data_IF_977619165231
#
_entry.id   IF_977619165231
#
_cell.length_a   1.000
_cell.length_b   1.000
_cell.length_c   1.000
_cell.angle_alpha   90.00
_cell.angle_beta   90.00
_cell.angle_gamma   90.00
#
_symmetry.space_group_name_H-M   'P 1'
#
loop_
_entity.id
_entity.type
_entity.pdbx_description
1 polymer ?
#
# COMPACT_ATOMS: atom_id res chain seq x y z
N UNK A 1 48.55 36.92 -51.33
CA UNK A 1 47.43 36.25 -51.45
C UNK A 1 47.62 34.80 -50.14
N UNK A 2 47.08 34.63 -49.60
CA UNK A 2 47.24 33.36 -48.45
C UNK A 2 47.59 31.67 -48.99
N UNK A 3 48.14 30.85 -48.54
CA UNK A 3 47.71 30.03 -48.18
C UNK A 3 48.92 29.01 -47.17
N UNK A 4 48.46 28.05 -46.22
CA UNK A 4 49.12 28.54 -44.66
C UNK A 4 49.61 26.79 -45.04
N UNK A 5 50.62 26.24 -44.66
CA UNK A 5 50.86 24.87 -44.52
C UNK A 5 50.28 24.08 -43.36
N UNK A 6 49.83 22.56 -43.87
CA UNK A 6 49.31 21.65 -42.65
C UNK A 6 50.17 20.95 -41.79
N UNK A 7 50.71 21.35 -40.71
CA UNK A 7 51.03 20.05 -39.86
C UNK A 7 50.38 19.28 -38.99
N UNK A 8 50.07 18.23 -38.97
CA UNK A 8 49.98 16.94 -38.78
C UNK A 8 50.10 16.80 -36.78
N UNK A 9 49.44 16.80 -35.86
CA UNK A 9 49.88 16.25 -34.58
C UNK A 9 49.09 15.46 -34.30
N UNK A 10 49.74 13.96 -33.93
CA UNK A 10 49.24 13.03 -33.29
C UNK A 10 48.69 13.28 -32.09
N UNK A 11 47.20 12.28 -32.17
CA UNK A 11 46.47 12.49 -31.43
C UNK A 11 46.59 11.06 -30.66
N UNK A 12 47.51 10.65 -29.24
CA UNK A 12 47.78 9.66 -28.53
C UNK A 12 47.76 9.80 -26.97
N UNK A 13 46.85 10.24 -26.00
CA UNK A 13 47.25 10.09 -24.93
C UNK A 13 45.92 10.01 -23.68
N UNK A 14 44.46 10.04 -24.10
CA UNK A 14 43.87 9.81 -23.31
C UNK A 14 42.92 8.43 -22.15
N UNK A 15 43.87 7.67 -23.02
CA UNK A 15 42.35 6.10 -22.56
C UNK A 15 43.69 5.62 -21.08
N UNK A 16 45.02 5.92 -21.35
CA UNK A 16 46.01 5.34 -20.08
C UNK A 16 45.11 5.89 -18.75
N UNK A 17 45.06 7.62 -19.10
CA UNK A 17 44.84 8.18 -17.60
C UNK A 17 43.20 7.65 -17.44
N UNK A 18 42.65 7.26 -18.15
CA UNK A 18 41.36 7.50 -18.01
C UNK A 18 40.82 5.38 -17.14
N UNK A 19 41.77 5.04 -17.06
CA UNK A 19 41.80 3.56 -17.08
C UNK A 19 42.52 2.99 -15.68
N UNK A 20 43.66 4.24 -15.21
CA UNK A 20 44.48 4.53 -14.01
C UNK A 20 42.93 5.27 -13.16
N UNK A 21 42.83 6.21 -13.49
CA UNK A 21 41.42 6.71 -12.86
C UNK A 21 40.13 5.97 -12.35
N UNK A 22 40.07 4.43 -13.12
CA UNK A 22 39.07 3.94 -13.08
C UNK A 22 39.80 2.59 -11.92
N UNK A 23 40.76 2.17 -11.93
CA UNK A 23 41.56 1.57 -11.17
C UNK A 23 41.77 1.95 -9.98
N UNK A 24 41.77 3.67 -9.89
CA UNK A 24 41.97 4.04 -8.34
C UNK A 24 40.37 4.44 -7.59
N UNK A 25 39.27 4.42 -8.65
CA UNK A 25 38.20 4.35 -8.10
C UNK A 25 37.51 3.46 -7.59
N UNK A 26 38.29 2.22 -8.25
CA UNK A 26 37.49 1.02 -8.28
C UNK A 26 38.43 0.67 -6.96
N UNK A 27 39.59 0.95 -6.85
CA UNK A 27 40.28 0.45 -5.50
C UNK A 27 40.08 1.16 -4.06
N UNK A 28 39.45 2.39 -4.32
CA UNK A 28 39.03 3.13 -3.16
C UNK A 28 37.80 2.65 -2.95
N UNK A 29 36.71 2.34 -3.69
CA UNK A 29 35.26 1.47 -3.30
C UNK A 29 35.58 -0.48 -2.70
N UNK A 30 36.67 -0.35 -3.10
CA UNK A 30 37.00 -1.65 -2.14
C UNK A 30 37.54 -1.69 -0.95
N UNK A 31 38.24 -0.77 -0.65
CA UNK A 31 39.38 -0.10 0.38
C UNK A 31 38.24 0.38 1.22
N UNK A 32 36.84 0.92 0.98
CA UNK A 32 36.07 1.21 1.73
C UNK A 32 34.96 0.60 2.04
N UNK A 33 34.85 -0.38 0.92
CA UNK A 33 33.65 -1.80 1.11
C UNK A 33 34.60 -2.45 2.46
N UNK A 34 35.81 -3.20 2.13
CA UNK A 34 36.67 -3.75 2.75
C UNK A 34 36.51 -3.51 4.65
N UNK A 35 36.88 -1.39 4.73
CA UNK A 35 36.46 -1.08 5.79
C UNK A 35 35.56 -0.78 6.61
N UNK A 36 33.91 -1.15 5.82
CA UNK A 36 32.80 -1.04 6.07
C UNK A 36 32.45 -2.52 6.39
N UNK A 37 33.30 -3.60 5.88
CA UNK A 37 32.98 -4.92 6.27
C UNK A 37 33.36 -5.14 7.86
N UNK A 38 34.72 -4.73 7.47
CA UNK A 38 35.71 -4.75 9.13
C UNK A 38 34.90 -4.20 10.43
N UNK A 39 34.39 -2.72 9.84
CA UNK A 39 33.50 -1.90 11.05
C UNK A 39 32.28 -2.86 11.68
N UNK A 40 32.07 -3.12 10.57
CA UNK A 40 30.29 -4.33 11.14
C UNK A 40 31.09 -5.73 11.47
N UNK A 41 32.13 -6.37 11.38
CA UNK A 41 32.75 -7.80 11.69
C UNK A 41 33.25 -7.20 13.40
N UNK A 42 33.57 -5.64 13.68
CA UNK A 42 34.47 -5.56 15.23
C UNK A 42 33.16 -5.15 16.39
N UNK A 43 32.12 -4.40 15.39
CA UNK A 43 30.87 -4.30 16.55
C UNK A 43 29.71 -4.43 15.79
N UNK A 44 28.95 -5.46 15.65
CA UNK A 44 27.83 -5.65 14.89
C UNK A 44 26.37 -4.25 15.04
N UNK A 45 26.85 -4.00 16.80
CA UNK A 45 26.04 -2.72 17.01
C UNK A 45 26.21 -1.36 16.72
N UNK A 46 27.18 -1.07 16.75
CA UNK A 46 27.95 0.50 16.35
C UNK A 46 27.80 0.59 14.89
N UNK A 47 27.81 -0.58 13.74
CA UNK A 47 27.70 -0.19 12.68
C UNK A 47 26.28 -0.18 12.10
N UNK A 48 25.40 -0.91 13.39
CA UNK A 48 24.01 -1.00 12.78
C UNK A 48 23.80 0.84 13.39
N UNK A 49 24.19 1.30 14.45
CA UNK A 49 23.98 2.76 14.80
C UNK A 49 24.17 3.47 14.03
N UNK A 50 25.80 3.62 13.75
CA UNK A 50 26.43 4.95 12.29
C UNK A 50 25.28 4.22 11.26
N UNK A 51 24.74 3.19 10.36
CA UNK A 51 24.01 3.48 9.34
C UNK A 51 22.03 3.28 9.79
N UNK A 52 22.28 3.36 11.07
CA UNK A 52 20.73 4.05 10.70
C UNK A 52 20.69 5.62 11.37
N UNK A 53 21.92 6.22 11.74
CA UNK A 53 21.53 7.55 12.29
C UNK A 53 22.50 8.30 10.66
N UNK A 54 22.63 7.73 9.36
CA UNK A 54 22.52 8.17 8.43
C UNK A 54 21.46 9.57 7.74
N UNK A 55 21.69 10.27 6.79
CA UNK A 55 20.93 11.42 6.70
C UNK A 55 19.85 10.63 5.75
N UNK A 56 20.00 9.57 5.37
CA UNK A 56 19.05 8.87 3.99
C UNK A 56 18.58 7.99 5.08
N UNK A 57 18.93 7.41 6.24
CA UNK A 57 18.24 6.55 7.24
C UNK A 57 17.43 7.31 7.80
N UNK A 58 18.09 8.19 8.36
CA UNK A 58 17.04 8.83 9.17
C UNK A 58 15.47 9.30 8.75
N UNK A 59 15.40 9.83 7.72
CA UNK A 59 14.65 10.06 6.18
C UNK A 59 13.81 8.59 6.32
N UNK A 60 14.57 7.33 5.93
CA UNK A 60 13.61 6.59 5.91
C UNK A 60 13.15 5.51 7.09
N UNK A 61 13.83 5.92 8.13
CA UNK A 61 13.38 5.00 9.43
C UNK A 61 11.79 5.19 9.57
N UNK A 62 11.37 6.14 9.57
CA UNK A 62 9.97 6.46 10.38
C UNK A 62 9.09 5.66 9.26
N UNK A 63 9.61 5.51 7.98
CA UNK A 63 8.36 4.64 7.23
C UNK A 63 9.28 3.30 6.49
N UNK A 64 10.30 2.95 6.87
CA UNK A 64 10.64 1.60 7.26
C UNK A 64 10.12 0.71 8.12
N UNK A 65 9.99 1.53 9.42
CA UNK A 65 9.64 1.01 10.39
C UNK A 65 7.66 1.16 10.81
N UNK A 66 7.07 1.69 9.88
CA UNK A 66 5.90 1.80 9.37
C UNK A 66 5.23 0.52 8.41
N UNK A 67 6.19 0.23 7.78
CA UNK A 67 6.29 -1.03 6.72
C UNK A 67 6.10 -2.42 7.23
N UNK A 68 7.06 -2.39 8.14
CA UNK A 68 7.13 -3.34 9.04
C UNK A 68 6.53 -3.30 9.70
N UNK A 69 6.21 -2.51 10.92
CA UNK A 69 4.41 -2.95 11.81
C UNK A 69 3.52 -3.07 11.02
N UNK A 70 2.72 -2.41 9.63
CA UNK A 70 1.86 -2.46 9.00
C UNK A 70 1.82 -4.55 8.37
N UNK A 71 2.92 -4.77 8.23
CA UNK A 71 3.55 -6.20 7.50
C UNK A 71 2.90 -7.10 8.78
N UNK A 72 3.43 -6.72 10.30
CA UNK A 72 3.32 -7.51 10.96
C UNK A 72 2.21 -7.36 11.53
N UNK A 73 0.94 -6.35 11.53
CA UNK A 73 -0.05 -6.04 12.18
C UNK A 73 -1.31 -7.06 10.49
N UNK A 74 -0.76 -7.18 9.36
CA UNK A 74 -1.33 -8.10 8.50
C UNK A 74 -0.96 -9.09 8.91
N UNK A 75 0.00 -9.84 9.20
CA UNK A 75 0.39 -11.52 9.67
C UNK A 75 -0.34 -11.54 11.16
N UNK A 76 -0.60 -10.94 11.90
CA UNK A 76 -1.28 -11.06 12.79
C UNK A 76 -2.97 -11.15 12.90
N UNK A 77 -3.81 -10.14 12.05
CA UNK A 77 -4.91 -9.99 11.51
C UNK A 77 -5.30 -11.26 10.14
N UNK A 78 -4.02 -12.20 9.81
CA UNK A 78 -4.23 -12.45 8.48
C UNK A 78 -5.65 -13.49 8.23
N UNK A 79 -6.08 -14.05 9.84
CA UNK A 79 -6.56 -15.13 10.10
C UNK A 79 -8.33 -14.84 9.80
N UNK A 80 -7.86 -13.41 10.66
CA UNK A 80 -9.79 -12.72 10.70
C UNK A 80 -10.10 -12.19 9.32
N UNK A 81 -8.94 -11.59 8.62
CA UNK A 81 -9.57 -11.55 7.02
C UNK A 81 -9.92 -12.87 6.09
N UNK A 82 -9.09 -13.50 6.60
CA UNK A 82 -9.38 -15.14 5.74
C UNK A 82 -11.21 -15.63 6.09
N UNK A 83 -11.15 -15.53 7.64
CA UNK A 83 -12.83 -15.62 7.79
C UNK A 83 -13.09 -14.66 7.15
N UNK A 84 -13.05 -13.27 7.48
CA UNK A 84 -14.21 -12.65 6.66
C UNK A 84 -14.53 -12.72 4.97
N UNK A 85 -12.94 -12.79 4.53
CA UNK A 85 -13.26 -12.89 3.08
C UNK A 85 -13.86 -14.31 2.14
N UNK A 86 -13.69 -15.47 3.50
CA UNK A 86 -14.56 -16.65 3.35
C UNK A 86 -16.12 -16.18 3.60
N UNK A 87 -15.92 -15.66 4.35
CA UNK A 87 -17.98 -15.33 4.76
C UNK A 87 -18.45 -14.65 3.81
N UNK A 88 -17.59 -13.54 3.07
CA UNK A 88 -18.29 -12.63 2.03
C UNK A 88 -18.61 -13.25 0.74
N UNK A 89 -17.94 -13.86 0.32
CA UNK A 89 -17.98 -15.51 -0.27
C UNK A 89 -18.96 -16.24 -0.62
N UNK A 90 -19.33 -16.86 0.89
CA UNK A 90 -19.58 -18.13 1.26
C UNK A 90 -21.45 -17.72 1.02
N UNK A 91 -21.40 -16.66 0.86
CA UNK A 91 -23.23 -15.56 0.86
C UNK A 91 -23.08 -15.62 0.33
N UNK A 92 -22.69 -15.71 -1.33
CA UNK A 92 -22.51 -16.04 -2.74
C UNK A 92 -23.30 -16.73 -2.76
N UNK A 93 -24.88 -16.77 -3.90
CA UNK A 93 -25.35 -17.94 -4.19
C UNK A 93 -26.49 -18.58 -3.64
N UNK A 94 -26.37 -18.27 -2.49
CA UNK A 94 -27.69 -19.03 -1.21
C UNK A 94 -28.53 -17.96 -0.94
N UNK A 95 -29.63 -18.11 -1.83
CA UNK A 95 -30.94 -17.83 -1.48
C UNK A 95 -31.54 -18.56 -0.29
N UNK A 96 -31.29 -19.51 -0.34
CA UNK A 96 -31.76 -20.76 0.60
C UNK A 96 -31.04 -21.29 1.33
N UNK A 97 -31.18 -20.93 2.44
CA UNK A 97 -30.01 -21.69 3.79
C UNK A 97 -29.47 -21.14 4.78
N UNK A 98 -29.00 -21.74 5.87
CA UNK A 98 -28.18 -21.21 7.00
C UNK A 98 -27.68 -20.30 6.42
N UNK A 99 -27.71 -18.71 7.25
CA UNK A 99 -26.73 -17.86 6.76
C UNK A 99 -25.57 -18.52 7.55
N UNK A 100 -24.39 -18.17 6.79
CA UNK A 100 -22.74 -18.58 7.23
C UNK A 100 -22.71 -17.30 8.35
N UNK A 101 -22.15 -17.78 9.37
CA UNK A 101 -21.76 -17.01 10.62
C UNK A 101 -19.75 -16.71 10.63
N UNK A 102 -19.68 -15.75 11.26
CA UNK A 102 -18.15 -16.08 11.15
C UNK A 102 -17.64 -17.49 11.71
N UNK A 103 -17.81 -17.76 13.03
CA UNK A 103 -17.69 -19.27 13.77
C UNK A 103 -17.69 -20.25 13.23
N UNK A 104 -18.74 -20.85 12.36
CA UNK A 104 -19.11 -21.50 10.97
C UNK A 104 -18.11 -21.45 10.27
N UNK A 105 -18.12 -20.91 9.56
CA UNK A 105 -16.83 -20.80 7.98
C UNK A 105 -15.11 -20.76 9.06
N UNK A 106 -14.82 -20.26 10.31
CA UNK A 106 -13.76 -21.05 11.25
C UNK A 106 -13.68 -21.80 11.57
N UNK A 107 -14.84 -22.44 12.10
CA UNK A 107 -14.88 -23.84 11.88
C UNK A 107 -15.09 -25.49 11.16
N UNK A 108 -15.43 -24.40 9.50
CA UNK A 108 -15.22 -25.21 8.38
C UNK A 108 -13.95 -25.35 7.91
N UNK A 109 -13.16 -24.66 8.23
CA UNK A 109 -11.81 -24.09 7.36
C UNK A 109 -10.92 -24.93 8.26
N UNK A 110 -11.16 -25.47 9.79
CA UNK A 110 -10.85 -26.09 10.99
C UNK A 110 -10.84 -27.69 10.67
N UNK A 111 -12.16 -27.47 10.22
CA UNK A 111 -12.28 -28.99 10.52
C UNK A 111 -12.20 -29.63 8.98
N UNK A 112 -11.64 -28.42 8.05
CA UNK A 112 -10.84 -29.03 6.71
C UNK A 112 -9.53 -29.86 6.85
N UNK A 113 -8.84 -29.93 8.58
CA UNK A 113 -8.09 -30.14 8.81
C UNK A 113 -6.09 -29.42 8.59
N UNK A 114 -6.65 -28.64 7.95
CA UNK A 114 -4.98 -27.16 7.57
C UNK A 114 -5.44 -25.48 8.20
N UNK A 115 -5.42 -25.75 9.57
CA UNK A 115 -4.99 -24.79 10.35
C UNK A 115 -4.15 -23.31 9.86
N UNK A 116 -3.45 -24.03 9.00
CA UNK A 116 -2.53 -22.83 8.08
C UNK A 116 -3.11 -22.06 6.92
N UNK A 117 -4.07 -22.76 6.76
CA UNK A 117 -5.11 -22.36 5.68
C UNK A 117 -5.62 -20.77 5.71
N UNK A 118 -5.70 -20.72 6.96
CA UNK A 118 -5.96 -19.46 7.73
C UNK A 118 -4.92 -18.09 7.04
N UNK A 119 -3.68 -18.46 6.83
CA UNK A 119 -2.47 -17.97 6.26
C UNK A 119 -2.31 -18.07 4.63
N UNK A 120 -3.23 -18.87 4.09
CA UNK A 120 -3.42 -18.56 2.81
C UNK A 120 -3.71 -16.78 2.14
N UNK A 121 -2.63 -16.48 1.46
CA UNK A 121 -2.83 -15.26 0.62
C UNK A 121 -1.54 -14.70 1.33
N UNK A 122 -1.25 -14.68 3.04
CA UNK A 122 -0.14 -14.04 3.73
C UNK A 122 1.01 -13.66 2.56
N UNK A 123 1.34 -14.24 1.60
CA UNK A 123 2.64 -13.72 1.03
C UNK A 123 1.88 -12.67 0.24
N UNK A 124 0.93 -13.01 -0.51
CA UNK A 124 0.17 -11.92 -0.86
C UNK A 124 -0.04 -10.55 0.09
N UNK A 125 -0.40 -10.64 1.02
CA UNK A 125 -1.09 -9.35 2.02
C UNK A 125 0.44 -9.25 2.33
N UNK A 126 1.77 -9.46 2.48
CA UNK A 126 3.14 -8.57 2.79
C UNK A 126 3.49 -8.09 1.66
N UNK A 127 3.44 -8.50 0.55
CA UNK A 127 4.09 -8.01 -1.17
C UNK A 127 2.94 -6.44 -1.25
N UNK A 128 1.65 -7.21 -1.00
CA UNK A 128 0.37 -5.73 -1.31
C UNK A 128 1.57 -4.78 -0.53
N UNK A 129 1.83 -4.95 1.05
CA UNK A 129 2.52 -3.82 1.97
C UNK A 129 3.88 -3.10 1.43
N UNK A 130 4.24 -3.95 0.81
CA UNK A 130 5.69 -3.46 0.72
C UNK A 130 5.77 -2.57 -0.47
N UNK A 131 4.85 -3.34 -1.54
CA UNK A 131 4.39 -2.46 -2.59
C UNK A 131 4.23 -0.62 -2.55
N UNK A 132 2.97 -0.72 -2.13
CA UNK A 132 1.72 -0.19 -1.80
C UNK A 132 2.85 1.47 -0.79
N UNK A 133 3.63 0.95 0.36
CA UNK A 133 4.07 1.35 1.40
C UNK A 133 5.53 2.06 0.38
N UNK A 134 6.75 1.47 -0.48
CA UNK A 134 7.55 1.45 -0.97
C UNK A 134 7.30 2.61 -2.08
N UNK A 135 6.16 2.10 -3.05
CA UNK A 135 5.61 3.18 -4.05
C UNK A 135 4.46 4.36 -3.41
N UNK A 136 4.25 4.34 -2.60
CA UNK A 136 3.52 5.77 -2.12
C UNK A 136 4.70 6.67 -1.61
N UNK A 137 5.81 6.13 -1.14
CA UNK A 137 6.96 7.16 -0.38
C UNK A 137 7.64 7.29 -1.87
N UNK A 138 8.06 6.73 -2.72
CA UNK A 138 8.76 6.70 -3.86
C UNK A 138 8.49 7.98 -4.44
N UNK A 139 6.55 7.95 -4.99
CA UNK A 139 5.93 9.54 -5.28
C UNK A 139 5.96 10.70 -4.35
N UNK A 140 5.77 10.06 -3.40
CA UNK A 140 6.01 11.51 -2.11
C UNK A 140 6.71 12.26 -2.03
N UNK A 141 7.94 11.56 -1.89
CA UNK A 141 9.60 11.84 -2.32
C UNK A 141 9.86 13.07 -3.01
N UNK A 142 9.06 12.22 -4.55
CA UNK A 142 9.71 12.81 -6.04
C UNK A 142 8.56 14.03 -5.61
N UNK A 143 7.24 14.08 -5.47
CA UNK A 143 6.37 15.29 -5.32
C UNK A 143 6.87 16.21 -4.59
N UNK A 144 7.39 15.75 -3.55
CA UNK A 144 7.88 16.75 -2.82
C UNK A 144 8.96 17.48 -3.02
N UNK A 145 9.78 16.89 -3.14
CA UNK A 145 11.12 17.50 -3.97
C UNK A 145 10.65 18.51 -5.01
N UNK A 146 9.98 17.88 -5.95
CA UNK A 146 9.50 19.15 -7.11
C UNK A 146 9.11 20.20 -7.13
N UNK A 147 7.72 19.69 -6.01
CA UNK A 147 7.20 21.09 -4.94
C UNK A 147 8.05 21.86 -4.29
N UNK A 148 9.11 21.29 -3.52
CA UNK A 148 10.17 22.24 -3.09
C UNK A 148 11.07 23.14 -3.85
N UNK A 149 11.11 22.43 -4.93
CA UNK A 149 12.00 23.44 -5.79
C UNK A 149 11.49 24.63 -6.63
N UNK A 150 10.02 24.22 -7.09
CA UNK A 150 9.30 25.32 -7.29
C UNK A 150 8.96 26.20 -6.77
N UNK A 151 8.89 26.01 -5.36
CA UNK A 151 8.22 27.07 -3.97
C UNK A 151 9.77 27.82 -3.62
N UNK A 152 10.86 27.22 -3.72
CA UNK A 152 11.86 28.13 -3.68
C UNK A 152 12.49 28.96 -5.52
N UNK A 153 11.75 28.84 -6.22
CA UNK A 153 12.06 29.32 -7.36
C UNK A 153 10.89 30.97 -7.04
N UNK A 154 9.85 30.11 -6.73
CA UNK A 154 8.63 31.69 -6.72
C UNK A 154 8.80 32.50 -5.95
N UNK A 155 9.78 31.91 -4.60
CA UNK A 155 9.59 32.67 -2.67
C UNK A 155 8.27 32.38 -2.24
N UNK A 156 7.64 31.07 -2.71
CA UNK A 156 6.28 30.55 -1.89
C UNK A 156 6.86 29.55 -1.00
N UNK A 157 5.62 28.98 -0.20
CA UNK A 157 6.19 27.75 0.75
C UNK A 157 5.14 26.86 0.26
N UNK A 158 5.24 26.00 0.81
CA UNK A 158 4.89 24.79 0.45
C UNK A 158 3.31 24.77 1.36
N UNK A 159 2.14 24.84 0.51
CA UNK A 159 0.80 24.87 1.66
C UNK A 159 0.35 23.75 1.73
N UNK A 160 -0.91 23.21 2.65
CA UNK A 160 -1.57 22.62 2.72
C UNK A 160 -1.84 21.96 1.50
N UNK A 161 -2.79 22.62 0.69
CA UNK A 161 -3.00 22.33 -0.81
C UNK A 161 -2.22 21.57 -1.80
N UNK A 162 -0.95 21.85 -1.63
CA UNK A 162 -0.03 21.05 -2.75
C UNK A 162 0.39 19.77 -1.99
N UNK A 163 0.63 19.56 -0.50
CA UNK A 163 1.32 18.39 0.26
C UNK A 163 -0.07 17.72 -0.07
N UNK A 164 -1.23 17.89 0.03
CA UNK A 164 -2.15 17.33 0.38
C UNK A 164 -2.73 16.78 -0.88
N UNK A 165 -2.27 17.14 -1.95
CA UNK A 165 -2.08 17.04 -3.52
C UNK A 165 -1.64 15.76 -3.58
N UNK A 166 0.18 16.15 -3.19
CA UNK A 166 0.93 14.99 -3.83
C UNK A 166 0.71 14.00 -2.94
N UNK A 167 -0.03 13.76 -1.43
CA UNK A 167 -0.39 12.90 -1.13
C UNK A 167 -1.29 11.86 -1.85
N UNK A 168 -2.35 13.12 -2.09
CA UNK A 168 -3.25 12.24 -2.87
C UNK A 168 -2.88 11.36 -4.02
N UNK A 169 -1.57 11.94 -5.19
CA UNK A 169 -1.65 11.78 -6.39
C UNK A 169 -0.64 10.45 -5.55
N UNK A 170 0.02 10.26 -4.77
CA UNK A 170 1.14 9.32 -4.59
C UNK A 170 0.38 8.38 -4.23
N UNK A 171 -0.58 8.61 -2.91
CA UNK A 171 -1.53 7.30 -2.67
C UNK A 171 -1.86 6.65 -4.06
N UNK A 172 -2.60 7.32 -5.08
CA UNK A 172 -3.36 6.88 -6.09
C UNK A 172 -2.35 6.35 -7.09
N UNK A 173 -1.41 6.76 -7.16
CA UNK A 173 0.08 5.94 -8.09
C UNK A 173 -0.08 4.49 -7.41
N UNK A 174 0.41 4.92 -6.28
CA UNK A 174 0.82 3.70 -5.02
C UNK A 174 -0.34 2.36 -5.46
N UNK A 175 -1.54 2.71 -5.32
CA UNK A 175 -2.52 1.70 -5.77
C UNK A 175 -2.96 1.20 -6.99
N UNK A 176 -2.37 1.89 -8.07
CA UNK A 176 -2.53 1.48 -9.34
C UNK A 176 -1.07 0.32 -9.48
N UNK A 177 0.06 0.87 -8.78
CA UNK A 177 1.55 -0.10 -8.47
C UNK A 177 1.17 -1.14 -7.58
N UNK A 178 0.43 -1.17 -7.09
CA UNK A 178 0.01 -2.57 -6.08
C UNK A 178 -0.93 -2.89 -6.36
N UNK A 179 -1.46 -2.78 -7.53
CA UNK A 179 -2.70 -3.78 -7.38
C UNK A 179 -3.00 -4.67 -8.06
N UNK A 180 -1.63 -5.11 -8.54
CA UNK A 180 -1.45 -6.82 -9.33
C UNK A 180 -1.27 -7.70 -7.75
N UNK A 181 -0.26 -7.00 -6.53
CA UNK A 181 -0.68 -7.98 -5.32
C UNK A 181 -2.32 -7.96 -4.43
N UNK A 182 -2.60 -6.83 -4.71
CA UNK A 182 -3.99 -6.73 -4.37
C UNK A 182 -5.36 -7.79 -4.98
N UNK A 183 -5.08 -8.22 -6.51
CA UNK A 183 -5.67 -8.97 -7.11
C UNK A 183 -4.87 -10.67 -7.05
N UNK A 184 -4.41 -10.69 -6.64
CA UNK A 184 -3.23 -12.25 -6.09
C UNK A 184 -4.20 -12.88 -5.06
N UNK A 185 -3.84 -11.55 -3.99
CA UNK A 185 -4.78 -11.80 -2.28
C UNK A 185 -6.24 -11.94 -2.62
N UNK A 186 -6.74 -11.75 -3.13
CA UNK A 186 -8.39 -12.12 -3.44
C UNK A 186 -8.46 -12.99 -4.05
N UNK A 187 -7.61 -13.37 -5.22
CA UNK A 187 -7.57 -15.12 -5.73
C UNK A 187 -7.38 -15.88 -4.91
N UNK A 188 -5.88 -15.89 -3.95
CA UNK A 188 -5.50 -16.99 -3.27
C UNK A 188 -6.38 -16.71 -1.68
N UNK A 189 -7.26 -16.14 -1.65
CA UNK A 189 -8.12 -16.07 -0.34
C UNK A 189 -9.46 -16.86 -1.10
N UNK A 190 -10.22 -16.38 -1.79
CA UNK A 190 -10.89 -16.74 -2.55
C UNK A 190 -11.16 -18.48 -3.29
N UNK A 191 -9.78 -18.92 -3.23
CA UNK A 191 -9.58 -20.04 -3.86
C UNK A 191 -10.10 -21.54 -3.31
N UNK A 192 -10.24 -21.34 -1.82
CA UNK A 192 -10.18 -22.49 -1.15
C UNK A 192 -12.04 -22.62 -1.10
N UNK A 193 -13.05 -22.03 -1.35
CA UNK A 193 -13.96 -21.52 -1.91
C UNK A 193 -14.59 -22.42 -2.73
N UNK A 194 -14.12 -22.53 -4.17
CA UNK A 194 -14.32 -23.34 -5.35
C UNK A 194 -14.11 -24.92 -5.02
N UNK A 195 -15.38 -25.41 -5.64
CA UNK A 195 -15.37 -27.04 -5.42
C UNK A 195 -13.96 -27.51 -5.82
N UNK A 196 -13.23 -28.96 -5.45
CA UNK A 196 -11.64 -29.19 -4.92
C UNK A 196 -11.72 -29.81 -7.04
N UNK A 197 -12.17 -29.41 -7.41
CA UNK A 197 -11.66 -29.94 -9.41
C UNK A 197 -11.66 -28.92 -9.75
N UNK A 198 -12.14 -27.27 -9.19
CA UNK A 198 -11.55 -26.13 -10.11
C UNK A 198 -10.64 -24.70 -8.85
N UNK A 199 -10.22 -25.64 -7.95
CA UNK A 199 -9.18 -24.85 -7.41
C UNK A 199 -8.11 -24.95 -8.00
N UNK A 200 -7.48 -23.79 -7.86
CA UNK A 200 -6.04 -23.05 -8.27
C UNK A 200 -4.70 -23.60 -7.70
N UNK A 201 -5.25 -23.64 -6.40
CA UNK A 201 -4.20 -24.15 -5.09
C UNK A 201 -2.79 -23.31 -5.31
N UNK A 202 -3.07 -22.29 -5.36
CA UNK A 202 -2.06 -20.97 -5.80
C UNK A 202 -0.90 -21.27 -4.65
N UNK A 203 0.52 -21.43 -4.91
CA UNK A 203 1.64 -21.90 -3.41
C UNK A 203 1.93 -20.43 -3.05
N UNK A 204 2.13 -19.24 -3.80
CA UNK A 204 2.97 -18.11 -3.31
C UNK A 204 2.12 -17.17 -4.00
N UNK A 205 2.15 -15.86 -3.95
CA UNK A 205 2.35 -14.63 -4.82
C UNK A 205 2.63 -14.63 -5.86
N UNK A 206 3.84 -15.27 -6.16
CA UNK A 206 4.45 -15.47 -7.29
C UNK A 206 4.00 -16.34 -7.88
N UNK A 207 3.33 -17.04 -7.56
CA UNK A 207 2.77 -18.53 -8.73
C UNK A 207 1.60 -17.79 -8.63
N UNK A 208 1.15 -16.99 -8.11
CA UNK A 208 -0.95 -16.56 -8.15
C UNK A 208 0.01 -15.55 -9.75
N UNK A 209 0.33 -14.92 -9.57
CA UNK A 209 0.97 -13.70 -10.46
C UNK A 209 1.26 -14.33 -11.86
N UNK A 210 1.96 -14.82 -12.01
CA UNK A 210 2.09 -15.75 -12.91
C UNK A 210 1.48 -16.67 -13.70
N UNK A 211 0.58 -17.23 -13.23
CA UNK A 211 -0.34 -18.29 -13.23
C UNK A 211 -1.41 -17.66 -14.08
N UNK A 212 -2.23 -15.93 -13.51
CA UNK A 212 -2.51 -15.51 -13.56
C UNK A 212 -2.41 -14.41 -15.06
N UNK A 213 -1.38 -14.04 -15.02
CA UNK A 213 -0.74 -13.59 -16.42
C UNK A 213 -0.42 -14.52 -17.67
N UNK A 214 -0.13 -15.60 -17.36
CA UNK A 214 -0.04 -16.65 -18.30
C UNK A 214 -1.96 -17.04 -18.66
N UNK A 215 -2.86 -17.46 -17.57
CA UNK A 215 -3.99 -17.39 -18.13
C UNK A 215 -4.89 -16.71 -18.52
N UNK A 216 -4.65 -15.45 -18.00
CA UNK A 216 -6.06 -13.97 -18.34
C UNK A 216 -5.18 -13.12 -19.15
N UNK A 217 -3.83 -12.78 -18.83
CA UNK A 217 -3.20 -11.56 -19.93
C UNK A 217 -2.50 -11.02 -18.48
N UNK A 218 -1.70 -9.97 -19.42
CA UNK A 218 -0.66 -9.23 -17.85
C UNK A 218 -1.58 -7.73 -17.54
N UNK A 219 -2.24 -7.43 -18.66
CA UNK A 219 -3.39 -6.38 -18.28
C UNK A 219 -4.55 -6.80 -17.09
N UNK A 220 -4.94 -7.85 -17.34
CA UNK A 220 -5.67 -8.55 -16.03
C UNK A 220 -5.38 -8.51 -14.68
N UNK A 221 -4.01 -8.10 -14.24
CA UNK A 221 -3.53 -8.13 -12.81
C UNK A 221 -4.28 -6.35 -12.65
N UNK A 222 -4.12 -5.94 -13.43
CA UNK A 222 -4.86 -4.00 -13.12
C UNK A 222 -6.59 -4.30 -13.03
N UNK A 223 -7.04 -5.14 -13.20
CA UNK A 223 -8.72 -5.60 -13.06
C UNK A 223 -9.05 -4.88 -11.74
N UNK A 224 -10.16 -4.17 -11.67
CA UNK A 224 -10.39 -3.23 -10.05
C UNK A 224 -9.89 -2.34 -9.91
N UNK A 225 -8.64 -1.90 -10.93
CA UNK A 225 -7.77 -0.94 -10.48
C UNK A 225 -8.30 0.66 -9.74
N UNK A 226 -9.08 0.92 -10.46
CA UNK A 226 -10.15 2.04 -10.89
C UNK A 226 -10.77 1.96 -9.19
N UNK A 227 -11.74 1.13 -8.57
CA UNK A 227 -12.10 1.36 -7.61
C UNK A 227 -10.88 1.34 -6.35
N UNK A 228 -10.14 0.51 -6.53
CA UNK A 228 -9.04 0.31 -5.24
C UNK A 228 -8.48 2.05 -5.19
N UNK A 229 -7.92 2.80 -6.47
CA UNK A 229 -7.40 4.08 -6.58
C UNK A 229 -8.49 4.76 -6.05
N UNK A 230 -9.95 5.06 -6.66
CA UNK A 230 -10.55 5.75 -6.12
C UNK A 230 -10.61 6.06 -4.71
N UNK A 231 -11.01 4.63 -3.88
CA UNK A 231 -11.65 4.40 -2.44
C UNK A 231 -9.86 4.90 -1.78
N UNK A 232 -8.62 4.59 -1.94
CA UNK A 232 -7.98 5.35 -1.30
C UNK A 232 -7.22 6.99 -1.44
N UNK A 233 -7.34 7.09 -2.40
CA UNK A 233 -7.54 8.67 -2.53
C UNK A 233 -8.84 9.28 -1.65
N UNK A 234 -9.89 8.96 -1.71
CA UNK A 234 -11.03 8.87 -0.93
C UNK A 234 -10.67 8.96 0.93
N UNK A 235 -10.08 7.87 0.77
CA UNK A 235 -9.38 7.68 2.47
C UNK A 235 -8.61 8.69 3.26
N UNK A 236 -7.20 9.01 1.74
CA UNK A 236 -6.34 9.66 2.35
C UNK A 236 -6.84 11.43 2.42
N UNK A 237 -7.89 11.61 1.32
CA UNK A 237 -8.53 13.27 1.67
C UNK A 237 -9.08 13.10 3.08
N UNK A 238 -9.62 12.55 3.51
CA UNK A 238 -10.68 12.37 4.60
C UNK A 238 -9.81 12.55 5.69
N UNK A 239 -8.52 11.77 5.41
CA UNK A 239 -7.53 12.15 6.54
C UNK A 239 -6.34 12.64 6.97
N UNK A 240 -6.19 13.37 5.40
CA UNK A 240 -5.64 14.59 5.78
C UNK A 240 -6.35 15.89 6.09
N UNK A 241 -6.67 16.29 4.76
CA UNK A 241 -7.91 17.39 5.12
C UNK A 241 -8.14 17.82 6.19
N UNK A 242 -9.06 16.47 7.16
CA UNK A 242 -9.67 16.46 7.93
C UNK A 242 -8.76 16.96 9.54
N UNK A 243 -7.54 16.16 8.88
CA UNK A 243 -6.41 16.07 10.13
C UNK A 243 -5.80 17.76 10.58
N UNK A 244 -6.13 17.63 9.39
CA UNK A 244 -5.80 19.60 9.45
C UNK A 244 -6.27 20.84 9.79
N UNK A 245 -7.80 20.39 9.49
CA UNK A 245 -8.62 21.58 9.53
C UNK A 245 -8.80 21.02 11.53
N UNK A 246 -9.27 20.30 11.82
CA UNK A 246 -9.26 19.80 13.05
C UNK A 246 -8.24 20.30 13.91
N UNK A 247 -6.84 19.71 13.25
CA UNK A 247 -5.61 20.59 14.31
C UNK A 247 -5.60 21.98 14.19
N UNK A 248 -6.24 22.68 13.20
CA UNK A 248 -6.06 24.01 13.38
C UNK A 248 -7.13 24.70 13.92
N UNK A 249 -8.29 24.15 14.29
CA UNK A 249 -9.59 24.45 15.10
C UNK A 249 -9.35 24.29 16.65
N UNK A 250 -8.69 23.15 16.66
CA UNK A 250 -7.98 22.89 18.33
C UNK A 250 -7.21 23.40 18.86
N UNK A 251 -5.77 24.16 17.92
CA UNK A 251 -5.13 24.66 18.23
C UNK A 251 -5.60 26.50 18.93
N UNK A 252 -6.66 26.59 19.24
CA UNK A 252 -7.40 27.57 19.54
C UNK A 252 -8.22 27.16 20.90
N UNK A 253 -8.21 25.59 21.46
CA UNK A 253 -8.57 25.20 23.08
C UNK A 253 -7.75 25.63 23.63
N UNK A 254 -7.96 25.30 25.02
CA UNK A 254 -6.76 25.20 26.41
C UNK A 254 -6.10 23.20 26.31
N UNK A 255 -6.67 22.82 25.23
CA UNK A 255 -5.87 21.16 25.51
C UNK A 255 -4.62 20.94 25.33
N UNK A 256 -4.40 20.06 25.67
CA UNK A 256 -2.91 19.74 25.53
C UNK A 256 -2.25 19.28 24.18
N UNK A 257 -1.19 19.20 23.65
CA UNK A 257 -0.43 19.21 22.32
C UNK A 257 -1.01 17.89 21.74
N UNK A 258 -0.92 16.68 22.84
CA UNK A 258 -1.11 15.04 22.55
C UNK A 258 -2.61 15.15 22.56
N UNK A 259 -3.20 15.73 23.59
CA UNK A 259 -4.78 15.80 23.07
C UNK A 259 -5.38 16.43 22.05
N UNK A 260 -4.89 17.30 21.66
CA UNK A 260 -5.21 18.31 20.36
C UNK A 260 -4.93 16.93 19.31
N UNK A 261 -3.94 16.51 19.28
CA UNK A 261 -3.13 15.46 18.30
C UNK A 261 -4.35 14.54 18.19
N UNK A 262 -4.32 13.82 18.96
CA UNK A 262 -5.68 12.98 19.54
C UNK A 262 -7.09 12.97 18.64
N UNK A 263 -7.67 14.18 19.03
CA UNK A 263 -9.19 14.42 18.93
C UNK A 263 -8.88 14.70 17.26
N UNK A 264 -7.69 15.52 16.72
CA UNK A 264 -7.54 15.83 15.28
C UNK A 264 -7.58 14.27 14.67
N UNK A 265 -6.81 13.24 15.16
CA UNK A 265 -6.57 12.32 14.26
C UNK A 265 -7.91 11.44 14.65
N UNK A 266 -8.69 11.37 15.57
CA UNK A 266 -10.27 10.53 15.96
C UNK A 266 -10.90 11.35 14.62
N UNK A 267 -11.02 12.65 14.50
CA UNK A 267 -11.71 13.03 13.49
C UNK A 267 -11.78 12.78 12.26
N UNK A 268 -9.86 12.82 11.89
CA UNK A 268 -9.59 12.54 10.71
C UNK A 268 -10.17 11.29 10.34
N UNK A 269 -9.97 10.01 11.10
CA UNK A 269 -10.44 9.00 11.38
C UNK A 269 -11.72 8.54 10.95
N UNK A 270 -12.74 9.45 11.65
CA UNK A 270 -14.31 9.57 11.12
C UNK A 270 -14.01 9.69 10.02
N UNK A 271 -13.81 11.31 9.24
CA UNK A 271 -13.91 11.73 8.22
C UNK A 271 -13.18 11.08 6.57
N UNK A 272 -12.21 10.01 7.11
CA UNK A 272 -11.36 9.28 6.39
C UNK A 272 -12.40 8.10 6.03
N UNK A 273 -12.68 7.42 7.07
CA UNK A 273 -13.79 6.07 7.15
C UNK A 273 -15.28 6.68 6.18
N UNK A 274 -15.73 7.72 6.70
CA UNK A 274 -17.34 8.19 5.80
C UNK A 274 -17.12 8.33 4.67
N UNK A 275 -16.35 9.05 4.27
CA UNK A 275 -15.54 9.47 2.90
C UNK A 275 -15.09 8.38 2.01
N UNK A 276 -14.69 7.20 2.28
CA UNK A 276 -14.18 5.77 1.77
C UNK A 276 -15.09 5.26 1.77
N UNK A 277 -16.21 4.73 2.26
CA UNK A 277 -16.93 3.80 2.64
C UNK A 277 -18.02 3.64 1.42
N UNK A 278 -18.48 4.67 1.37
CA UNK A 278 -19.55 4.62 -0.26
C UNK A 278 -18.72 4.06 -1.22
N UNK A 279 -17.09 4.11 -1.91
CA UNK A 279 -16.56 3.38 -2.57
C UNK A 279 -15.86 2.05 -2.50
N UNK A 280 -15.73 1.78 -1.45
CA UNK A 280 -15.53 0.41 -0.86
C UNK A 280 -17.13 -0.46 -1.31
N UNK A 281 -17.94 0.04 -0.70
CA UNK A 281 -19.13 -0.31 -0.94
C UNK A 281 -19.40 -1.16 -2.81
N UNK A 282 -19.57 0.49 -3.26
CA UNK A 282 -19.74 -0.03 -4.40
C UNK A 282 -18.23 -0.78 -5.46
N UNK A 283 -16.96 -0.42 -4.68
CA UNK A 283 -16.17 -1.63 -5.15
C UNK A 283 -16.82 -3.01 -5.23
N UNK A 284 -16.92 -3.18 -3.97
CA UNK A 284 -17.56 -4.69 -3.90
C UNK A 284 -18.70 -4.95 -4.32
N UNK A 285 -20.05 -4.50 -4.92
CA UNK A 285 -20.64 -4.52 -5.50
C UNK A 285 -19.82 -4.81 -7.16
N UNK A 286 -19.32 -4.12 -7.76
CA UNK A 286 -18.74 -4.20 -8.63
C UNK A 286 -17.78 -5.59 -8.99
N UNK A 287 -17.20 -5.87 -8.02
CA UNK A 287 -16.36 -7.24 -7.68
C UNK A 287 -17.56 -8.39 -7.75
N UNK A 288 -18.61 -8.21 -7.08
CA UNK A 288 -19.30 -9.40 -6.45
C UNK A 288 -20.45 -9.34 -7.57
N UNK A 289 -20.94 -8.81 -8.78
CA UNK A 289 -21.72 -8.86 -10.03
C UNK A 289 -21.57 -10.10 -11.02
N UNK A 290 -22.40 -10.78 -10.92
CA UNK A 290 -22.33 -12.07 -11.87
C UNK A 290 -22.95 -11.66 -13.26
N UNK A 291 -22.43 -12.10 -14.37
CA UNK A 291 -23.37 -12.58 -15.47
C UNK A 291 -25.24 -11.98 -15.61
N UNK A 292 -25.98 -11.86 -15.29
CA UNK A 292 -27.36 -12.01 -15.39
C UNK A 292 -27.26 -13.41 -16.63
N UNK A 293 -28.40 -13.51 -16.23
CA UNK A 293 -28.93 -15.29 -17.59
C UNK A 293 -28.85 -14.63 -19.19
N UNK A 294 -29.24 -12.93 -19.14
CA UNK A 294 -28.83 -11.97 -20.52
C UNK A 294 -27.71 -11.92 -21.17
N UNK A 295 -26.49 -12.43 -20.06
CA UNK A 295 -25.24 -12.10 -20.41
C UNK A 295 -25.02 -10.32 -19.82
N UNK A 296 -25.81 -9.62 -19.31
CA UNK A 296 -25.81 -8.60 -19.26
C UNK A 296 -24.92 -8.60 -17.79
N UNK A 297 -24.11 -7.38 -17.26
CA UNK A 297 -23.93 -7.02 -16.32
C UNK A 297 -24.61 -5.96 -15.31
N UNK A 298 -24.71 -6.14 -14.42
CA UNK A 298 -25.81 -5.42 -13.15
C UNK A 298 -25.16 -3.74 -13.58
N UNK A 299 -23.89 -3.71 -13.66
CA UNK A 299 -23.13 -2.24 -13.32
C UNK A 299 -22.37 -2.40 -14.29
N UNK A 300 -22.37 -1.45 -15.36
CA UNK A 300 -21.28 -0.68 -16.22
C UNK A 300 -20.29 -0.60 -15.66
N UNK A 301 -20.18 -0.04 -14.25
CA UNK A 301 -18.93 0.59 -13.82
C UNK A 301 -19.37 1.42 -12.72
N UNK A 302 -18.51 2.14 -11.80
CA UNK A 302 -19.21 2.66 -10.42
C UNK A 302 -20.12 3.45 -10.70
N UNK A 303 -20.58 4.62 -11.70
CA UNK A 303 -20.77 5.37 -11.64
C UNK A 303 -22.51 4.92 -11.57
N UNK A 304 -22.66 4.13 -12.80
CA UNK A 304 -23.60 3.45 -12.85
C UNK A 304 -24.36 2.84 -11.34
N UNK A 305 -23.38 2.34 -10.79
CA UNK A 305 -23.65 1.26 -9.65
C UNK A 305 -23.89 2.31 -8.60
N UNK A 306 -23.58 3.93 -8.35
CA UNK A 306 -23.61 4.69 -7.63
C UNK A 306 -25.28 4.93 -7.57
N UNK A 307 -25.71 5.43 -9.17
CA UNK A 307 -27.10 5.86 -9.71
C UNK A 307 -27.74 4.76 -9.20
N UNK A 308 -27.84 3.51 -9.43
CA UNK A 308 -28.81 2.51 -9.64
C UNK A 308 -29.11 2.51 -7.94
N UNK A 309 -27.88 2.18 -7.22
CA UNK A 309 -28.01 1.98 -5.42
C UNK A 309 -29.03 3.02 -4.78
N UNK A 310 -28.71 4.52 -5.32
CA UNK A 310 -28.99 5.88 -4.54
C UNK A 310 -30.31 5.78 -5.22
N UNK A 311 -30.67 5.02 -6.28
CA UNK A 311 -32.54 5.19 -6.75
C UNK A 311 -33.29 3.95 -6.06
N UNK A 312 -32.47 2.97 -6.09
CA UNK A 312 -33.29 1.70 -6.15
C UNK A 312 -33.02 1.02 -3.88
N UNK A 313 -32.25 1.69 -3.68
CA UNK A 313 -31.75 1.01 -2.02
C UNK A 313 -31.68 2.02 -0.83
N UNK A 314 -31.57 3.37 -1.68
CA UNK A 314 -31.46 4.26 -0.87
C UNK A 314 -29.94 5.14 -0.49
N UNK A 315 -29.52 6.64 0.09
CA UNK A 315 -28.12 6.95 0.31
C UNK A 315 -27.81 6.24 1.52
N UNK A 316 -28.19 5.88 2.79
CA UNK A 316 -27.61 5.37 3.58
C UNK A 316 -27.68 3.91 3.58
N UNK A 317 -27.74 3.08 2.79
CA UNK A 317 -27.20 1.79 1.95
C UNK A 317 -25.55 1.69 1.75
N UNK A 318 -25.25 2.68 1.62
CA UNK A 318 -23.38 2.35 1.21
C UNK A 318 -22.84 2.74 2.64
N UNK A 319 -23.58 3.09 3.59
CA UNK A 319 -22.85 2.85 5.44
C UNK A 319 -23.46 2.12 5.75
N UNK A 320 -24.40 0.79 5.59
CA UNK A 320 -24.66 -0.48 5.93
C UNK A 320 -23.57 -1.27 5.85
N UNK A 321 -23.11 -1.60 7.12
CA UNK A 321 -22.16 -2.21 7.30
C UNK A 321 -20.01 -1.46 7.68
N UNK A 322 -20.89 -0.54 8.61
CA UNK A 322 -19.69 0.78 9.49
C UNK A 322 -19.14 -0.12 10.34
N UNK A 323 -20.27 -0.95 10.92
CA UNK A 323 -19.85 -1.90 12.43
C UNK A 323 -18.75 -3.16 12.27
N UNK A 324 -19.23 -3.73 11.24
CA UNK A 324 -17.99 -4.74 10.66
C UNK A 324 -16.79 -4.11 9.87
N UNK A 325 -17.05 -2.75 9.05
CA UNK A 325 -15.66 -2.48 8.70
C UNK A 325 -15.09 -2.28 10.11
N UNK A 326 -15.87 -1.43 11.27
CA UNK A 326 -14.72 -0.90 11.96
C UNK A 326 -14.39 -2.40 12.62
N UNK A 327 -14.61 -3.14 13.04
CA UNK A 327 -14.38 -4.21 13.81
C UNK A 327 -12.93 -4.70 13.10
N UNK A 328 -12.73 -4.86 11.49
CA UNK A 328 -12.25 -5.32 10.94
C UNK A 328 -10.81 -3.93 10.81
N UNK A 329 -11.07 -2.99 11.37
CA UNK A 329 -9.71 -2.05 10.91
C UNK A 329 -9.05 -1.51 12.41
N UNK A 330 -10.28 -1.76 13.44
CA UNK A 330 -9.32 -1.06 14.45
C UNK A 330 -8.24 -2.58 15.13
N UNK A 331 -8.11 -3.17 15.33
CA UNK A 331 -7.45 -4.35 15.78
C UNK A 331 -6.50 -4.20 14.72
N UNK A 332 -6.26 -4.27 13.28
CA UNK A 332 -5.32 -3.91 12.70
C UNK A 332 -4.57 -2.54 12.86
N UNK A 333 -5.51 -1.42 12.97
CA UNK A 333 -4.88 0.10 13.10
C UNK A 333 -3.74 -0.19 14.25
N UNK A 334 -4.63 -0.63 15.41
CA UNK A 334 -3.73 -1.24 17.18
C UNK A 334 -2.69 -1.88 17.01
N UNK A 335 -2.69 -2.74 15.78
CA UNK A 335 -1.00 -3.79 16.19
C UNK A 335 -0.31 -2.59 15.59
N UNK A 336 -1.36 -2.30 14.21
CA UNK A 336 0.57 -1.23 13.03
C UNK A 336 0.80 0.13 14.41
N UNK A 337 -0.32 0.58 15.24
CA UNK A 337 0.28 1.48 16.03
C UNK A 337 1.63 1.54 17.09
N UNK A 338 1.04 0.10 17.64
CA UNK A 338 1.77 -0.57 18.62
C UNK A 338 3.10 -0.92 18.21
N UNK A 339 3.25 -1.83 17.11
CA UNK A 339 4.60 -2.42 16.67
C UNK A 339 5.27 -0.74 15.89
N UNK A 340 4.35 0.10 15.38
CA UNK A 340 5.22 1.05 14.79
C UNK A 340 6.14 2.44 15.95
N UNK A 341 5.07 2.34 17.24
CA UNK A 341 5.35 2.70 18.69
C UNK A 341 6.80 2.04 19.05
N UNK A 342 6.82 0.59 19.07
CA UNK A 342 8.04 0.11 19.66
C UNK A 342 9.30 0.00 18.48
N UNK A 343 8.78 0.05 17.56
CA UNK A 343 10.10 0.24 16.54
C UNK A 343 10.86 1.77 16.78
N UNK A 344 9.41 2.29 16.64
CA UNK A 344 10.09 4.07 17.21
C UNK A 344 11.00 4.41 17.95
N UNK A 345 10.64 3.41 18.93
CA UNK A 345 11.17 2.78 20.48
C UNK A 345 12.81 3.02 20.36
N UNK A 346 13.04 1.61 19.44
CA UNK A 346 13.73 0.86 19.45
C UNK A 346 15.28 1.75 18.35
N UNK A 347 14.36 2.41 17.47
CA UNK A 347 15.56 2.83 16.37
C UNK A 347 16.01 4.98 16.60
N UNK A 348 15.51 4.85 18.10
CA UNK A 348 15.91 6.19 18.02
C UNK A 348 17.10 6.39 18.46
#
# INVERSE_FOLDING_TARGET
>A
MSTTTATSHTFKMPAARALENAKQSSESVLSDASSAMSKAAENPRKATSDFLHTPFMRAALPFINGGIAGMTATTVIQPVDMVKVRLQLAGEGVKTGPKPTPISVLRDIVAQGKVLDLYTGLSAGILRQAVYTTARLGFFDTFMKTLSARAKENGTSIGFKERAGAGLAAGGLAAIVGNPADLALIRMQSDGLKPAAQRANYTSVIDALVRISKAEGVTRLWAGSYPTVVRAMALNFGQLAFFSEAKQQLQHTSLSSRSQTLTASAIAGFFASFLSLPFDFMKTRLQKQTRAPDGTLPYKGMFDCFKKVAKEEGLLRFYRGFGTYYVRIAPHAMVTLIVADYLGFITK
#
